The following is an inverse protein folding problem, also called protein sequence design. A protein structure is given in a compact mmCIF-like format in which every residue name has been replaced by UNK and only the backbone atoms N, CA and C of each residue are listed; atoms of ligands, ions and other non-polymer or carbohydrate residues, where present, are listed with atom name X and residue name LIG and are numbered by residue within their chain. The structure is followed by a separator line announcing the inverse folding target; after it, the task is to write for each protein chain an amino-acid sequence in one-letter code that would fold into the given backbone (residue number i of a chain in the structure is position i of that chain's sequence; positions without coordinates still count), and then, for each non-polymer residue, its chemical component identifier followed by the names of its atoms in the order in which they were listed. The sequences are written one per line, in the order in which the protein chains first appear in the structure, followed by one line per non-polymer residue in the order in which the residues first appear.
data_IF_845814125366
#
_entry.id   IF_845814125366
#
_cell.length_a   1.000
_cell.length_b   1.000
_cell.length_c   1.000
_cell.angle_alpha   90.00
_cell.angle_beta   90.00
_cell.angle_gamma   90.00
#
_symmetry.space_group_name_H-M   'P 1'
#
loop_
_entity.id
_entity.type
_entity.pdbx_description
1 polymer ?
#
# COMPACT_ATOMS: atom_id res chain seq x y z
N UNK A 1 8.12 7.33 -5.71
CA UNK A 1 8.07 6.12 -5.95
C UNK A 1 6.85 5.99 -7.69
N UNK A 2 7.83 5.47 -8.84
CA UNK A 2 6.73 4.88 -9.62
C UNK A 2 5.79 3.50 -9.81
N UNK A 3 5.98 2.69 -8.69
CA UNK A 3 5.49 1.51 -8.26
C UNK A 3 5.40 1.46 -6.79
N UNK A 4 4.38 0.82 -6.28
CA UNK A 4 3.85 0.57 -4.76
C UNK A 4 3.47 -1.11 -4.97
N UNK A 5 4.20 -1.95 -3.38
CA UNK A 5 3.60 -3.09 -3.69
C UNK A 5 2.74 -3.08 -2.61
N UNK A 6 1.56 -3.08 -3.01
CA UNK A 6 0.23 -2.94 -2.22
C UNK A 6 -0.33 -4.29 -2.18
N UNK A 7 -1.08 -4.40 -0.50
CA UNK A 7 -1.89 -5.31 0.17
C UNK A 7 -2.63 -4.79 0.36
N UNK A 8 -3.74 -6.30 -0.25
CA UNK A 8 -5.09 -6.34 -0.11
C UNK A 8 -5.69 -7.61 0.61
N UNK A 9 -6.74 -7.44 1.04
CA UNK A 9 -7.61 -8.96 1.86
C UNK A 9 -8.12 -9.54 0.44
N UNK A 10 -7.82 -10.62 0.02
CA UNK A 10 -8.74 -11.71 -1.00
C UNK A 10 -9.44 -12.42 -0.35
N UNK A 11 -11.08 -12.31 -0.44
CA UNK A 11 -12.00 -12.95 0.08
C UNK A 11 -12.13 -13.87 -0.67
N UNK A 12 -11.63 -14.34 -1.87
CA UNK A 12 -11.76 -15.92 -2.54
C UNK A 12 -10.86 -16.47 -1.57
N UNK A 13 -8.98 -15.73 -1.04
CA UNK A 13 -8.90 -17.22 -0.64
C UNK A 13 -8.38 -16.84 0.67
N UNK A 14 -9.30 -16.12 1.29
CA UNK A 14 -8.87 -15.42 2.80
C UNK A 14 -7.67 -15.19 3.03
N UNK A 15 -6.75 -14.70 2.24
CA UNK A 15 -5.39 -14.74 2.74
C UNK A 15 -5.32 -12.79 1.95
N UNK A 16 -4.07 -12.59 3.20
CA UNK A 16 -3.75 -10.98 2.25
C UNK A 16 -2.92 -11.38 1.13
N UNK A 17 -3.02 -10.50 0.30
CA UNK A 17 -2.80 -10.93 -1.36
C UNK A 17 -1.61 -9.40 -2.14
N UNK A 18 -0.77 -9.47 -2.68
CA UNK A 18 0.34 -8.46 -3.43
C UNK A 18 -0.31 -8.32 -4.69
N UNK A 19 -0.57 -6.65 -5.16
CA UNK A 19 -0.55 -6.12 -6.27
C UNK A 19 0.39 -4.94 -6.50
N UNK A 20 1.25 -4.98 -8.01
CA UNK A 20 2.39 -3.80 -7.76
C UNK A 20 0.79 -3.04 -8.38
N UNK A 21 1.13 -1.69 -7.71
CA UNK A 21 0.20 -0.32 -8.69
C UNK A 21 1.31 0.87 -8.92
N UNK A 22 1.19 0.97 -10.17
CA UNK A 22 1.61 1.95 -10.37
C UNK A 22 1.34 3.56 -10.33
N UNK A 23 2.58 4.27 -10.25
CA UNK A 23 2.03 5.39 -9.26
C UNK A 23 1.72 6.89 -10.53
N UNK A 24 1.04 7.59 -10.80
CA UNK A 24 0.81 8.75 -11.60
C UNK A 24 0.98 9.64 -10.87
N UNK A 25 0.76 9.89 -9.77
CA UNK A 25 1.07 11.66 -8.98
C UNK A 25 1.17 10.81 -7.30
N UNK A 26 2.27 11.13 -6.81
CA UNK A 26 2.54 10.43 -5.18
C UNK A 26 1.95 11.99 -4.14
N UNK A 27 1.10 11.35 -3.30
CA UNK A 27 0.55 12.56 -2.52
C UNK A 27 1.27 12.59 -0.85
N UNK A 28 2.00 11.47 -0.58
CA UNK A 28 2.15 11.00 0.81
C UNK A 28 1.92 9.85 0.84
N UNK A 29 2.42 9.81 2.51
CA UNK A 29 2.18 8.22 3.12
C UNK A 29 1.36 8.72 4.77
N UNK A 30 1.26 7.63 5.31
CA UNK A 30 0.90 7.46 6.76
C UNK A 30 2.30 6.44 7.04
N UNK A 31 2.61 6.39 8.74
CA UNK A 31 3.59 5.78 8.59
C UNK A 31 3.39 4.64 10.06
N UNK A 32 3.81 4.00 10.11
CA UNK A 32 3.63 3.28 11.81
C UNK A 32 3.87 3.75 12.63
N UNK A 33 3.46 3.94 13.63
CA UNK A 33 3.91 4.29 15.03
C UNK A 33 5.20 3.90 15.62
N UNK A 34 5.20 2.31 15.71
CA UNK A 34 6.35 1.62 16.06
C UNK A 34 7.46 2.11 15.31
N UNK A 35 7.61 1.36 14.07
CA UNK A 35 8.97 1.65 12.78
C UNK A 35 9.04 2.32 12.15
N UNK A 36 8.06 2.98 12.46
CA UNK A 36 8.26 4.59 11.27
C UNK A 36 8.44 4.72 9.95
N UNK A 37 7.52 3.67 9.38
CA UNK A 37 7.74 2.67 7.93
C UNK A 37 6.69 3.26 7.44
N UNK A 38 6.57 3.02 6.45
CA UNK A 38 5.15 3.33 5.37
C UNK A 38 3.43 2.52 5.87
N UNK A 39 2.81 2.71 6.08
CA UNK A 39 1.63 1.74 6.31
C UNK A 39 0.84 1.76 5.02
N UNK A 40 0.30 3.18 4.86
CA UNK A 40 -0.46 3.59 3.34
C UNK A 40 0.41 4.52 2.67
N UNK A 41 0.09 4.70 1.08
CA UNK A 41 0.35 5.92 0.34
C UNK A 41 -1.09 6.24 -0.28
N UNK A 42 -0.71 7.51 -0.19
CA UNK A 42 -1.49 8.51 -1.13
C UNK A 42 -1.19 8.53 -2.47
N UNK A 43 -1.99 8.13 -3.60
CA UNK A 43 -1.54 7.99 -4.62
C UNK A 43 -2.72 8.52 -5.71
N UNK A 44 -2.30 9.11 -7.38
CA UNK A 44 -3.19 9.17 -8.62
C UNK A 44 -2.74 7.78 -8.83
N UNK A 45 -3.75 6.74 -9.42
CA UNK A 45 -3.40 5.83 -10.40
C UNK A 45 -4.63 5.41 -11.30
N UNK A 46 -4.29 5.23 -12.71
CA UNK A 46 -5.32 5.27 -13.68
C UNK A 46 -6.35 6.71 -13.66
N UNK A 47 -6.00 7.32 -13.55
CA UNK A 47 -6.84 8.53 -13.44
C UNK A 47 -7.28 8.85 -11.96
N UNK A 48 -7.55 7.72 -11.39
CA UNK A 48 -8.45 8.10 -9.62
C UNK A 48 -7.11 7.98 -8.73
N UNK A 49 -7.52 8.75 -7.88
CA UNK A 49 -7.47 8.68 -6.20
C UNK A 49 -7.67 7.97 -5.61
N UNK A 50 -6.72 7.46 -5.23
CA UNK A 50 -6.66 6.35 -3.63
C UNK A 50 -5.80 6.01 -2.77
N UNK A 51 -6.11 5.67 -1.85
CA UNK A 51 -5.20 5.06 -0.71
C UNK A 51 -4.59 3.56 -1.05
N UNK A 52 -3.35 3.12 -0.88
CA UNK A 52 -2.80 2.24 -0.95
C UNK A 52 -2.58 1.46 -0.36
N UNK A 53 -2.72 0.25 0.48
CA UNK A 53 -2.24 0.08 2.14
C UNK A 53 -0.93 -1.48 1.26
N UNK A 54 0.24 -1.12 2.75
CA UNK A 54 1.52 -1.65 2.24
C UNK A 54 1.74 -2.43 3.53
N UNK A 55 2.48 -4.04 3.35
CA UNK A 55 2.85 -4.47 4.94
C UNK A 55 3.44 -3.73 5.52
N UNK A 56 2.93 -3.56 6.44
CA UNK A 56 4.20 -3.30 7.75
C UNK A 56 5.46 -3.90 7.89
N UNK A 57 6.13 -2.49 8.15
CA UNK A 57 7.82 -3.42 7.97
C UNK A 57 8.18 -4.68 9.16
N UNK A 58 7.29 -3.68 10.72
CA UNK A 58 7.14 -4.36 11.69
C UNK A 58 6.46 -5.70 11.63
N UNK A 59 4.77 -5.65 10.79
CA UNK A 59 4.49 -6.76 10.88
C UNK A 59 5.03 -8.47 11.09
N UNK A 60 5.12 -9.04 12.18
CA UNK A 60 5.49 -10.52 11.91
C UNK A 60 4.41 -11.48 11.33
N UNK A 61 5.28 -12.31 10.18
CA UNK A 61 4.47 -13.44 9.80
C UNK A 61 3.58 -14.63 10.88
#
# INVERSE_FOLDING_TARGET
PTEINSVYWDEKTKSWQYKIVPVEEYHGFTECQHCRRPMSHNIKSQGEFKVVYVKCGCARE
#
